data_IF_483648844590
#
_entry.id   IF_483648844590
#
_cell.length_a   1.000
_cell.length_b   1.000
_cell.length_c   1.000
_cell.angle_alpha   90.00
_cell.angle_beta   90.00
_cell.angle_gamma   90.00
#
_symmetry.space_group_name_H-M   'P 1'
#
loop_
_entity.id
_entity.type
_entity.pdbx_description
1 polymer ?
#
# COMPACT_ATOMS: atom_id res chain seq x y z
N UNK A 1 34.94 43.96 5.99
CA UNK A 1 34.42 43.09 5.21
C UNK A 1 34.24 41.93 4.80
N UNK A 2 33.50 41.54 5.16
CA UNK A 2 33.27 39.69 5.58
C UNK A 2 32.07 39.15 4.28
N UNK A 3 32.76 38.00 4.49
CA UNK A 3 32.25 37.40 3.15
C UNK A 3 30.64 36.78 3.33
N UNK A 4 29.26 36.75 2.91
CA UNK A 4 28.24 36.28 2.93
C UNK A 4 28.37 34.89 2.13
N UNK A 5 28.64 33.91 3.11
CA UNK A 5 27.99 33.07 2.31
C UNK A 5 26.50 32.34 2.39
N UNK A 6 26.19 32.73 0.83
CA UNK A 6 24.82 32.33 0.55
C UNK A 6 24.43 30.66 0.83
N UNK A 7 23.21 30.73 1.52
CA UNK A 7 22.60 29.17 1.86
C UNK A 7 21.82 28.98 1.12
N UNK A 8 22.04 28.81 0.02
CA UNK A 8 21.52 28.18 -1.53
C UNK A 8 20.51 26.73 -1.24
N UNK A 9 19.77 26.79 -0.27
CA UNK A 9 18.43 26.30 -0.30
C UNK A 9 18.16 25.14 -1.42
N UNK A 10 18.84 24.05 -1.42
CA UNK A 10 18.84 23.04 -2.22
C UNK A 10 16.95 22.04 -2.28
N UNK A 11 16.21 22.47 -3.04
CA UNK A 11 15.00 22.21 -2.83
C UNK A 11 15.44 20.25 -3.43
N UNK A 12 14.78 19.82 -2.23
CA UNK A 12 15.32 18.21 -2.34
C UNK A 12 15.44 17.17 -3.40
N UNK A 13 17.05 16.91 -3.93
CA UNK A 13 16.92 16.05 -4.91
C UNK A 13 16.84 14.89 -5.13
N UNK A 14 15.64 14.24 -5.58
CA UNK A 14 15.49 13.00 -5.21
C UNK A 14 15.90 12.21 -6.12
N UNK A 15 16.58 12.85 -7.11
CA UNK A 15 16.85 12.00 -7.81
C UNK A 15 18.60 11.69 -8.88
N UNK A 16 19.06 10.40 -9.05
CA UNK A 16 20.86 10.14 -9.04
C UNK A 16 20.90 11.16 -10.16
N UNK A 17 21.59 11.68 -9.51
CA UNK A 17 22.99 12.73 -9.92
C UNK A 17 23.46 12.09 -11.71
N UNK A 18 23.79 10.81 -11.88
CA UNK A 18 24.29 9.72 -12.56
C UNK A 18 23.41 9.50 -14.18
N UNK A 19 22.03 8.39 -13.27
CA UNK A 19 21.27 8.26 -13.90
C UNK A 19 20.15 9.23 -14.56
N UNK A 20 19.71 9.94 -13.58
CA UNK A 20 18.92 11.07 -13.70
C UNK A 20 17.59 10.24 -13.48
N UNK A 21 17.47 9.28 -12.78
CA UNK A 21 16.06 8.51 -12.33
C UNK A 21 15.72 9.49 -10.84
N UNK A 22 14.11 9.31 -10.82
CA UNK A 22 13.57 9.55 -9.41
C UNK A 22 13.79 8.00 -8.45
N UNK A 23 14.25 8.80 -7.24
CA UNK A 23 14.59 8.06 -6.64
C UNK A 23 13.32 7.17 -5.36
N UNK A 24 12.84 6.22 -5.48
CA UNK A 24 12.16 5.26 -4.98
C UNK A 24 11.75 5.35 -3.44
N UNK A 25 10.19 5.49 -2.44
CA UNK A 25 10.31 5.16 -1.13
C UNK A 25 11.46 3.78 -0.63
N UNK A 26 12.44 4.23 -0.11
CA UNK A 26 13.12 3.30 0.80
C UNK A 26 14.27 2.97 -0.09
N UNK A 27 14.31 3.29 -1.17
CA UNK A 27 15.87 2.86 -1.91
C UNK A 27 17.25 4.60 -1.37
N UNK A 28 18.27 4.12 -1.14
CA UNK A 28 19.38 4.44 -0.32
C UNK A 28 20.25 5.20 -1.73
N UNK A 29 20.31 6.61 -1.01
CA UNK A 29 21.44 7.53 -1.79
C UNK A 29 22.69 7.81 -1.05
N UNK A 30 23.61 7.47 -1.71
CA UNK A 30 24.85 7.71 -1.23
C UNK A 30 25.70 9.04 -1.86
N UNK A 31 25.61 10.23 -0.89
CA UNK A 31 26.42 11.51 -1.32
C UNK A 31 28.13 11.23 -1.86
N UNK A 32 28.31 11.83 -3.17
CA UNK A 32 29.66 11.61 -3.83
C UNK A 32 29.77 13.25 -4.02
N UNK A 33 31.35 13.13 -3.91
CA UNK A 33 31.81 14.74 -4.25
C UNK A 33 32.09 14.85 -6.09
N UNK A 34 31.57 15.64 -6.83
CA UNK A 34 31.64 15.53 -8.16
C UNK A 34 33.25 16.18 -8.30
N UNK A 35 34.74 15.56 -8.62
CA UNK A 35 35.66 15.69 -9.02
C UNK A 35 36.05 16.99 -10.02
N UNK A 36 35.24 17.83 -10.45
CA UNK A 36 35.52 18.79 -11.40
C UNK A 36 34.86 20.25 -11.06
N UNK A 37 34.27 19.92 -9.80
CA UNK A 37 33.42 20.81 -9.29
C UNK A 37 32.89 20.45 -8.20
N UNK A 38 33.57 21.04 -7.25
CA UNK A 38 33.36 20.54 -5.64
C UNK A 38 31.98 20.20 -4.67
N UNK A 39 30.83 19.84 -5.47
CA UNK A 39 29.72 19.53 -5.19
C UNK A 39 29.46 18.55 -5.02
N UNK A 40 28.76 18.58 -3.75
CA UNK A 40 28.31 16.66 -3.42
C UNK A 40 26.81 16.57 -3.46
N UNK A 41 26.67 15.63 -4.57
CA UNK A 41 25.55 14.97 -5.31
C UNK A 41 25.08 13.76 -4.93
N UNK A 42 23.55 13.91 -4.96
CA UNK A 42 23.24 11.91 -4.30
C UNK A 42 23.34 11.21 -5.62
N UNK A 43 24.21 9.88 -5.27
CA UNK A 43 24.11 8.90 -6.01
C UNK A 43 23.53 7.56 -5.84
N UNK A 44 22.46 6.98 -6.52
CA UNK A 44 22.18 5.39 -5.89
C UNK A 44 23.05 4.93 -6.36
N UNK A 45 23.01 3.79 -5.37
CA UNK A 45 23.44 2.32 -4.96
C UNK A 45 23.58 1.73 -6.60
N UNK A 46 23.04 1.90 -7.52
CA UNK A 46 22.98 1.01 -8.92
C UNK A 46 23.88 2.05 -9.88
N UNK A 47 24.07 3.31 -8.83
CA UNK A 47 25.16 4.09 -9.73
C UNK A 47 26.54 4.04 -9.46
N UNK A 48 26.84 3.85 -7.59
CA UNK A 48 28.01 4.27 -7.19
C UNK A 48 29.19 3.37 -8.08
N UNK A 49 29.03 2.61 -8.52
CA UNK A 49 30.29 1.97 -9.02
C UNK A 49 30.88 2.67 -10.80
N UNK A 50 29.66 3.67 -11.51
CA UNK A 50 30.07 4.30 -12.42
C UNK A 50 30.66 5.49 -11.95
N UNK A 51 30.15 6.23 -10.86
CA UNK A 51 30.54 7.42 -10.10
C UNK A 51 32.30 7.16 -9.76
N UNK A 52 32.61 6.01 -8.80
CA UNK A 52 34.00 6.02 -8.27
C UNK A 52 34.83 5.67 -9.60
N UNK A 53 34.16 4.81 -10.55
CA UNK A 53 35.15 4.85 -12.04
C UNK A 53 35.27 6.56 -13.06
N UNK A 54 33.74 7.53 -12.55
CA UNK A 54 34.22 8.76 -13.18
C UNK A 54 35.58 9.68 -11.81
N UNK A 55 36.40 8.94 -11.19
CA UNK A 55 36.73 9.69 -10.18
C UNK A 55 35.90 10.33 -9.10
N UNK A 56 34.84 10.05 -8.59
CA UNK A 56 33.78 10.61 -7.72
C UNK A 56 34.03 10.09 -6.14
N UNK A 57 34.18 10.89 -5.34
CA UNK A 57 34.72 10.22 -4.10
C UNK A 57 33.42 10.51 -3.32
N UNK A 58 33.26 9.49 -1.97
CA UNK A 58 32.11 9.20 -1.43
C UNK A 58 32.34 10.11 -0.29
N UNK A 59 31.29 10.53 -0.01
CA UNK A 59 31.35 12.42 1.55
C UNK A 59 30.80 11.33 2.40
N UNK A 60 31.28 10.86 3.40
CA UNK A 60 30.75 10.26 4.74
C UNK A 60 29.94 9.66 4.72
N UNK A 61 29.37 9.19 5.64
CA UNK A 61 28.27 7.28 6.25
C UNK A 61 26.97 7.47 5.95
N UNK A 62 27.10 9.10 5.65
CA UNK A 62 25.62 9.34 5.44
C UNK A 62 24.84 9.09 4.30
N UNK A 63 23.94 8.24 4.50
CA UNK A 63 23.17 7.36 3.57
C UNK A 63 21.44 8.35 3.62
N UNK A 64 21.20 8.62 2.61
CA UNK A 64 20.18 9.79 3.00
C UNK A 64 19.02 8.79 1.93
N UNK A 65 18.16 8.78 2.24
CA UNK A 65 16.80 8.28 2.35
C UNK A 65 15.98 8.67 0.66
N UNK A 66 15.77 8.36 -0.40
CA UNK A 66 14.79 9.08 -1.07
C UNK A 66 13.40 9.39 -0.63
N UNK A 67 13.93 10.96 -0.12
CA UNK A 67 12.75 11.62 0.74
C UNK A 67 11.01 12.19 -0.58
N UNK A 68 10.58 10.88 -1.12
CA UNK A 68 8.96 11.21 -1.84
C UNK A 68 8.34 11.81 -0.68
N UNK A 69 7.79 13.16 -0.83
CA UNK A 69 6.37 13.94 -0.58
C UNK A 69 5.58 13.08 -0.37
N UNK A 70 5.82 12.80 0.98
CA UNK A 70 4.95 12.00 1.74
C UNK A 70 3.35 12.60 1.31
N UNK A 71 2.32 12.09 0.23
CA UNK A 71 0.99 11.55 1.09
C UNK A 71 0.76 11.51 2.46
N UNK A 72 0.41 12.00 3.10
CA UNK A 72 0.02 12.31 4.49
C UNK A 72 -0.70 11.23 4.27
N UNK A 73 -0.93 9.76 4.22
CA UNK A 73 -1.44 9.06 4.30
C UNK A 73 -1.15 8.24 6.12
N UNK A 74 -1.93 9.15 7.16
CA UNK A 74 -1.60 8.96 8.21
C UNK A 74 -1.85 7.56 8.91
N UNK A 75 -0.06 6.57 8.74
CA UNK A 75 -0.51 5.71 9.07
C UNK A 75 -0.87 5.82 10.56
N UNK A 76 -1.61 5.40 10.93
CA UNK A 76 -1.86 4.93 12.55
C UNK A 76 -1.05 4.01 12.95
N UNK A 77 0.12 4.13 13.43
CA UNK A 77 0.99 3.46 14.37
C UNK A 77 0.35 3.21 15.39
N UNK A 78 -0.16 1.62 15.78
CA UNK A 78 -0.58 1.72 16.61
C UNK A 78 0.41 1.92 17.97
N UNK A 79 0.10 2.98 18.75
CA UNK A 79 0.95 3.46 19.78
C UNK A 79 1.08 2.16 20.64
N UNK A 80 2.32 1.47 20.67
CA UNK A 80 2.46 0.76 21.87
C UNK A 80 1.99 1.48 22.90
N UNK A 81 1.31 0.60 23.61
CA UNK A 81 0.52 0.17 24.71
C UNK A 81 1.88 0.14 25.65
N UNK A 82 3.04 1.18 25.39
CA UNK A 82 4.35 0.79 26.35
C UNK A 82 3.44 0.47 28.05
N UNK A 83 3.81 -0.46 28.23
CA UNK A 83 3.85 -0.85 29.36
C UNK A 83 3.78 0.30 30.18
N UNK A 84 3.24 0.92 31.11
CA UNK A 84 3.16 1.90 32.38
C UNK A 84 5.02 1.09 32.85
N UNK A 85 5.87 2.16 32.76
CA UNK A 85 7.48 1.76 32.74
C UNK A 85 7.23 1.03 34.58
N UNK A 86 7.51 0.30 34.89
CA UNK A 86 7.55 -0.37 36.47
C UNK A 86 8.26 0.64 37.30
N UNK A 87 7.11 1.30 37.80
CA UNK A 87 7.46 1.96 38.25
C UNK A 87 8.06 1.57 39.52
N UNK A 88 9.64 1.30 39.50
CA UNK A 88 10.35 1.29 40.87
C UNK A 88 9.85 1.32 42.03
N UNK A 89 9.51 1.00 43.32
CA UNK A 89 9.01 1.21 44.18
C UNK A 89 9.63 2.48 45.11
N UNK A 90 8.91 3.17 45.02
CA UNK A 90 9.21 4.88 45.11
C UNK A 90 10.15 4.72 46.17
N UNK A 91 11.53 4.81 46.39
CA UNK A 91 12.30 4.92 47.36
C UNK A 91 12.19 6.02 48.36
N UNK A 92 12.11 5.49 49.61
CA UNK A 92 11.51 6.46 50.38
C UNK A 92 12.54 7.34 50.58
N UNK A 93 12.44 8.97 51.32
CA UNK A 93 13.18 10.05 50.64
C UNK A 93 13.90 9.35 52.06
N UNK A 94 15.18 9.90 52.60
CA UNK A 94 16.14 9.73 53.46
C UNK A 94 15.47 10.81 54.95
N UNK A 95 14.69 11.58 54.71
CA UNK A 95 13.67 12.06 55.76
C UNK A 95 12.85 11.04 56.18
N UNK A 96 11.44 10.56 55.14
CA UNK A 96 11.19 9.36 55.07
C UNK A 96 11.40 8.09 55.95
N UNK A 97 12.67 7.87 55.73
CA UNK A 97 13.72 6.88 56.63
C UNK A 97 14.11 7.18 58.11
N UNK A 98 14.31 8.57 58.11
CA UNK A 98 15.01 9.01 59.41
C UNK A 98 13.40 9.16 60.10
N UNK A 99 12.20 9.39 59.92
CA UNK A 99 11.18 9.22 60.43
C UNK A 99 11.05 7.92 60.92
N UNK A 100 10.86 6.84 59.75
CA UNK A 100 10.45 5.37 60.13
C UNK A 100 11.81 5.38 61.42
N UNK A 101 13.01 5.34 61.29
CA UNK A 101 14.02 4.72 62.67
C UNK A 101 13.43 5.23 63.17
N UNK A 102 13.26 6.40 63.77
CA UNK A 102 12.65 7.19 64.76
C UNK A 102 11.54 6.46 65.42
N UNK A 103 10.64 5.77 64.70
CA UNK A 103 9.53 5.41 64.79
C UNK A 103 9.92 3.73 65.28
N UNK A 104 10.59 3.42 65.11
CA UNK A 104 10.84 1.89 64.72
C UNK A 104 12.52 2.04 66.34
N UNK A 105 13.34 2.51 65.96
CA UNK A 105 14.29 2.89 67.05
C UNK A 105 14.24 3.09 68.62
N UNK A 106 12.72 3.76 69.00
CA UNK A 106 12.17 4.32 69.98
C UNK A 106 11.18 3.12 71.26
N UNK A 107 11.77 2.29 70.96
CA UNK A 107 11.17 0.87 71.28
C UNK A 107 11.27 -0.02 72.43
N UNK A 108 12.65 0.40 72.92
CA UNK A 108 13.22 -0.23 74.31
C UNK A 108 12.45 -0.67 75.43
N UNK A 109 11.75 -0.19 76.03
CA UNK A 109 10.94 -0.27 77.27
C UNK A 109 9.30 0.09 76.58
N UNK A 110 9.09 -0.15 76.18
CA UNK A 110 7.33 0.32 75.68
C UNK A 110 6.59 -0.80 76.62
N UNK A 111 6.02 -0.78 77.84
CA UNK A 111 4.89 -1.66 78.14
C UNK A 111 4.27 -1.98 77.10
N UNK A 112 4.13 -3.13 76.98
CA UNK A 112 2.58 -3.88 76.35
C UNK A 112 1.50 -3.19 76.25
N UNK A 113 1.15 -2.20 75.85
CA UNK A 113 -0.23 -1.36 75.73
C UNK A 113 -0.89 -2.46 75.19
N UNK A 114 -1.88 -3.32 76.33
CA UNK A 114 -2.80 -4.33 75.92
C UNK A 114 -3.72 -2.98 75.40
N UNK A 115 -3.85 -3.64 73.87
CA UNK A 115 -4.95 -2.40 73.25
C UNK A 115 -6.40 -2.98 73.78
N UNK A 116 -7.31 -2.23 74.25
CA UNK A 116 -7.88 -2.83 74.85
C UNK A 116 -9.36 -4.07 74.25
N UNK A 117 -9.14 -4.73 74.78
CA UNK A 117 -10.07 -6.10 74.03
C UNK A 117 -10.77 -5.86 73.26
N UNK A 118 -11.68 -4.79 73.11
CA UNK A 118 -12.49 -4.91 72.52
C UNK A 118 -12.51 -4.23 71.18
N UNK A 119 -11.25 -3.34 70.39
CA UNK A 119 -10.67 -3.40 69.66
C UNK A 119 -10.07 -4.01 68.99
N UNK A 120 -9.53 -5.34 69.46
CA UNK A 120 -8.76 -6.54 68.82
C UNK A 120 -10.32 -7.41 68.32
N UNK A 121 -11.27 -7.48 68.81
CA UNK A 121 -12.08 -8.27 68.69
C UNK A 121 -13.06 -7.08 67.71
N UNK A 122 -13.09 -6.06 66.80
CA UNK A 122 -13.69 -5.42 66.59
C UNK A 122 -12.91 -5.90 64.82
N UNK A 123 -11.63 -5.62 65.35
CA UNK A 123 -10.69 -5.64 64.01
C UNK A 123 -10.80 -6.78 63.52
N UNK A 124 -11.03 -8.07 64.47
CA UNK A 124 -10.99 -9.59 64.13
C UNK A 124 -12.64 -9.52 63.03
N UNK A 125 -13.68 -8.73 63.51
CA UNK A 125 -15.12 -8.71 63.00
C UNK A 125 -14.88 -8.32 61.50
N UNK A 126 -14.57 -7.33 61.53
CA UNK A 126 -14.58 -6.14 60.16
C UNK A 126 -12.85 -7.29 59.04
N UNK A 127 -12.26 -7.95 59.82
CA UNK A 127 -11.36 -8.89 58.67
C UNK A 127 -12.03 -9.99 58.03
N UNK A 128 -13.18 -10.43 58.83
CA UNK A 128 -14.15 -11.73 58.91
C UNK A 128 -14.85 -11.02 57.40
N UNK A 129 -15.39 -10.31 57.78
CA UNK A 129 -16.42 -9.34 56.85
C UNK A 129 -15.46 -8.81 55.48
N UNK A 130 -14.64 -8.24 55.73
CA UNK A 130 -13.99 -8.03 54.26
C UNK A 130 -13.82 -9.27 53.45
N UNK A 131 -13.30 -10.48 54.37
CA UNK A 131 -13.09 -11.97 53.82
C UNK A 131 -14.24 -12.21 52.98
N UNK A 132 -15.85 -12.38 53.88
CA UNK A 132 -16.89 -13.05 53.18
C UNK A 132 -17.12 -11.71 51.69
N UNK A 133 -17.06 -10.32 51.54
CA UNK A 133 -17.55 -9.56 50.92
C UNK A 133 -16.32 -9.94 49.68
N UNK A 134 -15.06 -10.36 49.67
CA UNK A 134 -14.09 -10.57 48.68
C UNK A 134 -14.19 -11.76 48.29
N UNK A 135 -14.48 -12.70 48.68
CA UNK A 135 -14.91 -13.86 48.61
C UNK A 135 -16.53 -14.36 47.54
N UNK A 136 -17.53 -12.90 47.82
CA UNK A 136 -18.68 -12.28 46.87
C UNK A 136 -18.70 -12.02 45.91
N UNK A 137 -17.83 -10.85 45.60
CA UNK A 137 -17.39 -9.94 44.74
C UNK A 137 -16.39 -10.29 43.50
N UNK A 138 -15.54 -11.25 44.43
CA UNK A 138 -14.63 -12.08 43.48
C UNK A 138 -14.97 -12.87 42.51
N UNK A 139 -16.55 -13.66 42.32
CA UNK A 139 -16.76 -14.16 41.36
C UNK A 139 -17.67 -13.25 40.31
N UNK A 140 -18.14 -12.21 40.76
CA UNK A 140 -18.85 -11.36 39.84
C UNK A 140 -17.82 -10.38 38.84
N UNK A 141 -16.55 -9.91 39.90
CA UNK A 141 -15.59 -9.54 38.94
C UNK A 141 -15.26 -10.46 38.12
N UNK A 142 -14.84 -11.81 38.11
CA UNK A 142 -14.27 -12.25 37.03
C UNK A 142 -15.03 -12.95 36.00
N UNK A 143 -16.84 -12.69 36.57
CA UNK A 143 -17.52 -12.93 35.66
C UNK A 143 -17.62 -12.29 34.78
N UNK A 144 -18.00 -10.58 35.07
CA UNK A 144 -17.74 -9.30 34.23
C UNK A 144 -16.46 -8.87 33.42
N UNK A 145 -14.97 -9.73 33.69
CA UNK A 145 -13.86 -9.62 33.00
C UNK A 145 -14.00 -10.55 31.98
N UNK A 146 -14.84 -11.75 32.30
CA UNK A 146 -14.89 -12.65 31.81
C UNK A 146 -15.78 -12.17 30.33
N UNK A 147 -16.90 -11.35 30.68
CA UNK A 147 -17.91 -10.80 29.13
C UNK A 147 -17.34 -10.07 28.69
N UNK A 148 -16.40 -9.06 29.22
CA UNK A 148 -15.66 -8.25 28.64
C UNK A 148 -14.71 -8.88 27.25
N UNK A 149 -13.89 -9.69 28.02
CA UNK A 149 -13.16 -10.22 26.92
C UNK A 149 -13.53 -11.01 25.80
N UNK A 150 -14.78 -12.10 26.11
CA UNK A 150 -15.65 -12.15 25.07
C UNK A 150 -16.04 -11.14 23.85
N UNK A 151 -16.29 -10.38 24.55
CA UNK A 151 -17.17 -9.07 24.11
C UNK A 151 -15.68 -8.78 22.30
N UNK A 152 -14.71 -8.05 23.39
CA UNK A 152 -13.25 -8.19 22.42
C UNK A 152 -12.85 -9.63 21.88
N UNK A 153 -12.86 -10.65 21.72
CA UNK A 153 -12.62 -11.85 21.55
C UNK A 153 -13.58 -11.69 19.87
N UNK A 154 -14.94 -11.67 20.13
CA UNK A 154 -15.67 -11.49 19.03
C UNK A 154 -15.71 -10.00 18.46
N UNK A 155 -15.41 -9.20 18.67
CA UNK A 155 -15.21 -7.92 17.71
C UNK A 155 -13.76 -7.83 16.95
N UNK A 156 -12.99 -8.51 17.62
CA UNK A 156 -11.43 -8.64 17.09
C UNK A 156 -11.78 -10.50 15.99
N UNK A 157 -12.79 -11.33 16.36
CA UNK A 157 -12.77 -12.20 15.00
C UNK A 157 -13.90 -11.54 14.10
N UNK A 158 -14.75 -11.10 14.12
CA UNK A 158 -15.51 -10.10 13.28
C UNK A 158 -14.62 -9.03 12.31
N UNK A 159 -13.47 -8.52 13.13
CA UNK A 159 -12.44 -7.26 12.05
C UNK A 159 -11.96 -8.21 11.52
N UNK A 160 -11.24 -9.44 12.01
CA UNK A 160 -10.43 -9.94 11.25
C UNK A 160 -10.72 -10.79 9.73
N UNK A 161 -12.25 -11.22 9.85
CA UNK A 161 -12.84 -11.33 8.80
C UNK A 161 -13.05 -10.23 7.76
N UNK A 162 -13.44 -9.44 8.13
CA UNK A 162 -13.95 -7.94 7.42
C UNK A 162 -12.60 -7.39 6.19
N UNK A 163 -10.98 -7.88 7.25
CA UNK A 163 -9.63 -7.75 6.79
C UNK A 163 -9.24 -8.82 5.87
N UNK A 164 -9.62 -9.98 6.08
CA UNK A 164 -9.46 -11.31 5.14
C UNK A 164 -10.28 -11.24 3.95
N UNK A 165 -11.71 -10.40 3.97
CA UNK A 165 -12.51 -9.72 2.70
C UNK A 165 -11.62 -8.80 2.11
N UNK A 166 -11.18 -8.16 2.71
CA UNK A 166 -11.04 -6.67 2.04
C UNK A 166 -9.57 -7.41 1.37
N UNK A 167 -8.80 -7.99 1.89
CA UNK A 167 -7.68 -8.57 1.26
C UNK A 167 -7.73 -8.81 -0.12
N UNK A 168 -8.75 -10.02 0.02
CA UNK A 168 -8.94 -11.21 -0.95
C UNK A 168 -10.15 -10.31 -2.28
N UNK A 169 -10.36 -9.19 -1.71
CA UNK A 169 -10.62 -8.16 -2.90
C UNK A 169 -9.38 -7.53 -3.57
N UNK A 170 -8.71 -6.82 -2.46
CA UNK A 170 -7.65 -6.49 -3.53
C UNK A 170 -6.44 -7.48 -4.04
N UNK A 171 -6.20 -8.86 -3.76
CA UNK A 171 -5.69 -9.66 -4.57
C UNK A 171 -6.47 -10.00 -5.89
N UNK A 172 -7.94 -10.19 -5.81
CA UNK A 172 -8.28 -10.02 -7.02
C UNK A 172 -8.47 -9.23 -8.11
N UNK A 173 -8.52 -7.95 -7.51
CA UNK A 173 -8.23 -6.49 -8.37
C UNK A 173 -6.84 -6.55 -8.86
N UNK A 174 -6.01 -6.90 -8.35
CA UNK A 174 -4.41 -6.92 -8.44
C UNK A 174 -4.03 -8.16 -9.40
N UNK A 175 -4.86 -9.13 -9.27
CA UNK A 175 -4.44 -10.22 -10.55
C UNK A 175 -5.19 -10.01 -11.73
N UNK A 176 -6.39 -9.36 -11.97
CA UNK A 176 -7.27 -8.59 -13.17
C UNK A 176 -5.93 -7.99 -13.52
N UNK A 177 -4.87 -6.70 -13.18
CA UNK A 177 -4.34 -6.08 -13.66
C UNK A 177 -2.97 -6.19 -13.80
N UNK A 178 -2.63 -7.18 -13.60
CA UNK A 178 -1.36 -8.18 -14.00
C UNK A 178 -1.98 -8.98 -15.48
N UNK A 179 -3.08 -9.60 -15.32
CA UNK A 179 -3.98 -10.48 -16.26
C UNK A 179 -3.99 -9.09 -17.60
N UNK A 180 -4.27 -7.90 -16.99
CA UNK A 180 -4.51 -6.88 -18.08
C UNK A 180 -2.72 -6.53 -18.92
N UNK A 181 -2.12 -7.19 -18.48
CA UNK A 181 -0.73 -6.39 -18.78
C UNK A 181 -0.45 -7.58 -20.41
N UNK A 182 -1.03 -8.62 -20.53
CA UNK A 182 -0.16 -9.43 -21.23
C UNK A 182 -1.65 -9.26 -22.68
N UNK A 183 -0.44 -8.59 -23.99
CA UNK A 183 -1.41 -8.39 -25.43
C UNK A 183 -2.43 -9.24 -25.62
N UNK A 184 -1.67 -10.36 -25.69
CA UNK A 184 -2.31 -11.55 -26.66
C UNK A 184 -3.90 -11.53 -25.76
N UNK A 185 -3.69 -11.39 -24.19
CA UNK A 185 -4.26 -12.21 -23.77
C UNK A 185 -5.46 -11.05 -24.04
N UNK A 186 -5.62 -9.89 -23.89
CA UNK A 186 -6.75 -8.25 -24.16
C UNK A 186 -6.75 -8.41 -25.76
N UNK A 187 -5.93 -8.72 -26.28
CA UNK A 187 -6.67 -9.10 -27.75
C UNK A 187 -7.38 -10.60 -28.06
N UNK A 188 -7.26 -11.56 -27.04
CA UNK A 188 -8.32 -12.45 -27.65
C UNK A 188 -9.84 -11.51 -26.66
N UNK A 189 -10.14 -11.97 -25.71
CA UNK A 189 -11.05 -11.07 -25.15
C UNK A 189 -11.36 -9.36 -26.14
N UNK A 190 -10.83 -9.47 -26.67
CA UNK A 190 -11.12 -7.77 -27.54
C UNK A 190 -11.74 -8.29 -28.77
N UNK A 191 -11.59 -9.44 -29.22
CA UNK A 191 -12.16 -9.99 -30.25
C UNK A 191 -13.42 -11.01 -29.82
N UNK A 192 -13.82 -11.75 -28.98
CA UNK A 192 -14.66 -12.45 -28.32
C UNK A 192 -15.30 -11.02 -28.03
N UNK A 193 -15.38 -9.83 -27.54
CA UNK A 193 -16.52 -8.79 -27.12
C UNK A 193 -16.77 -8.27 -28.37
N UNK A 194 -16.06 -8.20 -29.37
CA UNK A 194 -16.40 -7.85 -30.56
C UNK A 194 -17.29 -8.81 -31.80
N UNK A 195 -16.90 -9.98 -31.72
CA UNK A 195 -17.84 -11.34 -32.03
C UNK A 195 -18.94 -10.94 -31.45
N UNK A 196 -19.42 -10.74 -30.21
CA UNK A 196 -20.58 -10.81 -29.46
C UNK A 196 -21.23 -9.44 -29.99
N UNK A 197 -20.80 -8.58 -30.38
CA UNK A 197 -21.23 -7.68 -30.57
C UNK A 197 -22.06 -6.92 -32.12
N UNK A 198 -23.00 -6.11 -32.05
CA UNK A 198 -23.61 -5.75 -33.40
C UNK A 198 -23.11 -5.52 -34.62
N UNK A 199 -21.48 -4.78 -34.16
CA UNK A 199 -20.47 -4.01 -35.29
C UNK A 199 -19.93 -5.79 -36.28
N UNK A 200 -20.56 -7.13 -35.67
CA UNK A 200 -20.06 -8.12 -36.19
C UNK A 200 -21.03 -8.01 -37.38
N UNK A 201 -22.47 -8.10 -37.11
CA UNK A 201 -23.47 -8.42 -38.24
C UNK A 201 -23.54 -7.36 -39.31
N UNK A 202 -23.23 -6.12 -38.73
CA UNK A 202 -23.13 -5.18 -40.01
C UNK A 202 -21.72 -5.32 -40.91
N UNK A 203 -20.83 -5.31 -40.47
CA UNK A 203 -19.26 -5.85 -41.02
C UNK A 203 -19.84 -7.25 -41.99
N UNK A 204 -20.04 -8.52 -41.54
CA UNK A 204 -20.70 -9.39 -41.80
C UNK A 204 -21.45 -9.49 -43.53
N UNK A 205 -22.17 -8.29 -43.11
CA UNK A 205 -22.82 -8.00 -44.26
C UNK A 205 -22.51 -7.10 -45.40
N UNK A 206 -21.61 -6.29 -44.88
CA UNK A 206 -20.23 -5.66 -45.77
C UNK A 206 -19.66 -6.76 -46.91
N UNK A 207 -19.02 -7.69 -45.81
CA UNK A 207 -18.03 -8.51 -46.29
C UNK A 207 -18.48 -9.51 -47.05
N UNK A 208 -19.95 -9.84 -47.41
CA UNK A 208 -20.86 -10.44 -48.17
C UNK A 208 -20.85 -9.74 -49.66
N UNK A 209 -20.51 -8.58 -49.72
CA UNK A 209 -20.42 -7.65 -51.20
C UNK A 209 -19.37 -7.50 -51.35
N UNK A 210 -18.10 -6.91 -50.95
CA UNK A 210 -17.00 -6.98 -50.83
C UNK A 210 -15.91 -7.45 -50.49
N UNK A 211 -16.62 -8.86 -50.52
CA UNK A 211 -15.30 -10.18 -49.75
C UNK A 211 -14.67 -9.89 -48.67
N UNK A 212 -13.35 -10.99 -48.16
CA UNK A 212 -13.28 -10.94 -47.42
C UNK A 212 -11.88 -10.09 -46.96
N UNK A 213 -12.23 -9.11 -45.48
CA UNK A 213 -11.44 -7.69 -45.32
C UNK A 213 -10.38 -8.50 -44.43
N UNK A 214 -9.21 -7.34 -45.26
CA UNK A 214 -8.15 -7.69 -43.91
C UNK A 214 -8.02 -7.19 -42.94
N UNK A 215 -8.06 -7.79 -42.36
CA UNK A 215 -8.33 -7.40 -40.50
C UNK A 215 -6.92 -7.32 -39.75
N UNK A 216 -7.30 -6.72 -38.92
CA UNK A 216 -5.70 -5.64 -38.38
C UNK A 216 -6.01 -5.34 -36.45
N UNK A 217 -5.43 -5.75 -35.78
CA UNK A 217 -5.96 -6.27 -34.55
C UNK A 217 -4.83 -4.76 -33.87
N UNK A 218 -4.98 -4.09 -32.93
CA UNK A 218 -4.27 -3.25 -32.45
C UNK A 218 -4.01 -3.02 -30.61
N UNK A 219 -3.11 -3.55 -30.10
CA UNK A 219 -2.96 -3.06 -28.41
C UNK A 219 -2.34 -1.75 -28.42
N UNK A 220 -3.71 -0.53 -28.04
CA UNK A 220 -3.05 0.68 -27.64
C UNK A 220 -2.30 1.00 -26.64
N UNK A 221 -1.93 -0.54 -25.63
CA UNK A 221 -0.91 -0.37 -24.99
C UNK A 221 -1.81 0.09 -23.49
N UNK A 222 -0.78 0.26 -22.30
CA UNK A 222 -1.40 -0.28 -20.80
C UNK A 222 -2.15 1.08 -20.06
N UNK A 223 -2.64 1.81 -20.85
CA UNK A 223 -4.37 2.31 -20.73
C UNK A 223 -5.49 1.32 -19.54
N UNK A 224 -6.27 2.27 -18.65
CA UNK A 224 -7.36 1.62 -18.32
C UNK A 224 -8.27 2.94 -18.30
N UNK A 225 -8.93 2.06 -19.14
CA UNK A 225 -9.36 1.01 -19.44
C UNK A 225 -8.45 0.16 -20.50
N UNK A 226 -8.09 -1.03 -20.78
CA UNK A 226 -7.01 -1.26 -21.97
C UNK A 226 -8.11 -1.04 -23.48
N UNK A 227 -7.08 -0.74 -24.36
CA UNK A 227 -7.87 -0.23 -25.75
C UNK A 227 -7.39 -1.41 -26.50
N UNK A 228 -7.92 -2.18 -27.37
CA UNK A 228 -8.27 -3.10 -28.60
C UNK A 228 -8.43 -2.38 -29.78
N UNK A 229 -8.42 -1.82 -30.53
CA UNK A 229 -8.35 -1.20 -31.84
C UNK A 229 -8.60 -2.46 -32.74
N UNK A 230 -9.88 -2.32 -33.36
CA UNK A 230 -9.76 -3.34 -34.87
C UNK A 230 -10.26 -2.91 -35.86
N UNK A 231 -9.23 -3.05 -37.18
CA UNK A 231 -9.62 -2.13 -38.67
C UNK A 231 -10.09 -3.15 -39.62
N UNK A 232 -10.76 -3.43 -40.09
CA UNK A 232 -11.50 -3.74 -41.00
C UNK A 232 -11.41 -3.37 -42.21
N UNK A 233 -10.30 -3.56 -43.15
CA UNK A 233 -10.44 -2.83 -44.46
C UNK A 233 -10.52 -4.08 -45.96
N UNK A 234 -10.49 -3.15 -46.41
CA UNK A 234 -10.98 -3.84 -48.38
C UNK A 234 -10.25 -2.74 -49.23
N UNK A 235 -9.96 -3.04 -50.48
CA UNK A 235 -9.62 -1.80 -51.47
C UNK A 235 -10.28 -0.86 -51.34
N UNK A 236 -11.24 -0.52 -51.35
CA UNK A 236 -12.54 0.87 -51.59
C UNK A 236 -12.54 0.96 -50.00
N UNK A 237 -12.40 0.90 -49.16
CA UNK A 237 -13.31 1.17 -47.50
C UNK A 237 -12.55 0.42 -46.16
N UNK A 238 -12.82 1.35 -45.37
CA UNK A 238 -11.93 1.02 -43.86
C UNK A 238 -13.07 1.42 -42.78
N UNK A 239 -13.04 0.46 -41.54
CA UNK A 239 -13.92 0.79 -40.44
C UNK A 239 -12.88 0.48 -39.11
N UNK A 240 -13.09 1.24 -38.14
CA UNK A 240 -11.88 1.16 -36.99
C UNK A 240 -13.28 1.19 -36.10
N UNK A 241 -12.83 0.02 -35.38
CA UNK A 241 -13.33 -0.17 -33.72
C UNK A 241 -12.56 -0.02 -32.52
N UNK A 242 -12.93 0.38 -31.39
CA UNK A 242 -12.11 0.38 -30.64
C UNK A 242 -13.29 -0.36 -29.09
N UNK A 243 -12.11 -1.34 -28.76
CA UNK A 243 -12.57 -2.46 -27.71
C UNK A 243 -12.34 -1.85 -26.34
N UNK A 244 -13.06 -1.43 -25.62
CA UNK A 244 -12.70 -0.86 -24.12
C UNK A 244 -12.79 -2.00 -23.27
N UNK A 245 -11.54 -2.41 -22.45
CA UNK A 245 -11.61 -3.93 -21.75
C UNK A 245 -10.91 -2.90 -20.13
N UNK A 246 -12.14 -3.30 -19.21
CA UNK A 246 -11.85 -3.06 -17.97
C UNK A 246 -12.30 -4.54 -17.01
N UNK A 247 -10.96 -5.75 -16.47
CA UNK A 247 -10.82 -6.73 -15.94
C UNK A 247 -11.21 -6.22 -14.50
N UNK A 248 -10.95 -5.15 -14.34
CA UNK A 248 -11.10 -4.55 -12.68
C UNK A 248 -12.26 -4.93 -12.12
N UNK A 249 -13.13 -4.47 -13.48
CA UNK A 249 -14.82 -4.10 -13.52
C UNK A 249 -15.24 -5.15 -14.03
N UNK A 250 -14.96 -6.21 -14.93
CA UNK A 250 -15.39 -7.45 -15.59
C UNK A 250 -16.23 -6.89 -17.11
N UNK A 251 -16.19 -5.11 -17.61
CA UNK A 251 -16.69 -4.70 -18.40
C UNK A 251 -16.38 -4.54 -19.57
N UNK A 252 -16.91 -4.50 -20.82
CA UNK A 252 -15.88 -4.80 -22.05
C UNK A 252 -17.44 -3.86 -22.79
N UNK A 253 -16.84 -3.36 -23.82
CA UNK A 253 -17.73 -1.90 -24.51
C UNK A 253 -16.99 -1.96 -25.99
N UNK A 254 -17.82 -1.91 -27.22
CA UNK A 254 -16.68 -1.86 -28.38
C UNK A 254 -18.00 -0.59 -29.38
N UNK A 255 -16.92 0.47 -29.69
CA UNK A 255 -17.30 1.31 -30.30
C UNK A 255 -16.98 1.58 -31.41
N UNK A 256 -17.36 2.03 -32.58
CA UNK A 256 -17.08 2.33 -33.94
C UNK A 256 -16.20 3.86 -33.82
N UNK A 257 -15.01 4.06 -34.04
CA UNK A 257 -13.83 4.91 -33.82
C UNK A 257 -14.02 6.13 -35.61
N UNK A 258 -13.96 5.40 -36.40
CA UNK A 258 -14.24 5.76 -37.73
C UNK A 258 -13.95 4.97 -39.11
N UNK A 259 -14.28 5.81 -40.30
CA UNK A 259 -14.66 4.85 -41.41
C UNK A 259 -14.16 6.15 -42.54
N UNK A 260 -13.85 5.16 -43.61
CA UNK A 260 -12.87 5.71 -44.41
C UNK A 260 -13.12 5.15 -46.22
N UNK A 261 -12.89 5.95 -47.57
CA UNK A 261 -12.88 5.27 -48.54
C UNK A 261 -11.91 4.76 -49.15
N UNK A 262 -10.44 5.59 -48.28
CA UNK A 262 -8.95 4.88 -49.02
C UNK A 262 -8.42 4.36 -47.98
N UNK A 263 -7.98 2.91 -48.16
CA UNK A 263 -7.06 2.22 -46.72
C UNK A 263 -5.63 3.16 -46.79
N UNK A 264 -5.46 3.64 -47.84
CA UNK A 264 -4.09 4.07 -48.39
C UNK A 264 -3.87 5.38 -46.92
N UNK A 265 -4.86 5.74 -46.65
CA UNK A 265 -5.11 6.74 -45.74
C UNK A 265 -4.75 6.41 -44.22
N UNK A 266 -4.78 5.16 -43.79
CA UNK A 266 -4.47 4.32 -42.66
C UNK A 266 -3.17 4.38 -42.13
N UNK A 267 -2.83 4.36 -41.36
CA UNK A 267 -1.46 4.37 -40.89
C UNK A 267 -0.87 2.83 -41.35
N UNK A 268 0.64 2.41 -41.66
CA UNK A 268 0.79 1.56 -41.90
C UNK A 268 1.18 0.43 -41.61
N UNK A 269 0.83 0.75 -39.81
CA UNK A 269 1.27 -0.66 -39.14
C UNK A 269 -0.69 -1.32 -39.13
N UNK A 270 -1.69 -0.37 -39.62
CA UNK A 270 -3.08 -0.84 -39.20
C UNK A 270 -3.03 -1.73 -40.46
N UNK A 271 -2.54 -2.09 -41.88
CA UNK A 271 -2.95 -2.15 -43.35
C UNK A 271 -2.44 -3.75 -43.18
N UNK A 272 -1.53 -4.30 -42.17
CA UNK A 272 -1.12 -5.33 -42.29
C UNK A 272 -2.23 -6.23 -41.56
N UNK A 273 -2.08 -7.67 -42.46
CA UNK A 273 -3.63 -8.51 -41.46
C UNK A 273 -2.56 -9.10 -40.47
N UNK A 274 -3.44 -9.36 -39.44
CA UNK A 274 -2.61 -9.90 -38.38
C UNK A 274 -3.84 -10.95 -37.39
N UNK A 275 -4.82 -10.84 -38.39
CA UNK A 275 -6.30 -11.42 -38.17
C UNK A 275 -7.34 -12.31 -39.03
N UNK A 276 -8.08 -13.08 -39.39
CA UNK A 276 -8.95 -13.37 -40.79
C UNK A 276 -10.45 -13.29 -40.14
N UNK A 277 -11.11 -12.84 -41.12
CA UNK A 277 -12.69 -12.89 -41.08
C UNK A 277 -12.97 -14.37 -41.68
N UNK A 278 -13.30 -15.50 -41.04
CA UNK A 278 -14.06 -16.43 -41.19
C UNK A 278 -14.99 -16.17 -42.08
N UNK A 279 -15.52 -16.74 -43.08
CA UNK A 279 -17.44 -16.86 -43.51
C UNK A 279 -18.04 -17.03 -42.75
N UNK A 280 -18.01 -17.61 -41.16
CA UNK A 280 -18.98 -18.23 -40.48
C UNK A 280 -19.28 -16.20 -39.86
N UNK A 281 -18.83 -15.32 -40.63
CA UNK A 281 -18.51 -14.16 -40.15
C UNK A 281 -17.64 -13.60 -38.56
N UNK A 282 -17.23 -14.38 -38.01
CA UNK A 282 -16.33 -14.29 -37.40
C UNK A 282 -14.85 -13.80 -37.66
N UNK A 283 -13.95 -13.04 -36.56
CA UNK A 283 -12.95 -12.33 -36.45
C UNK A 283 -12.06 -13.76 -35.25
N UNK A 284 -10.81 -13.60 -35.85
CA UNK A 284 -9.68 -14.72 -35.47
C UNK A 284 -8.61 -13.93 -35.00
N UNK A 285 -7.77 -14.33 -34.16
CA UNK A 285 -6.21 -13.92 -34.55
C UNK A 285 -5.30 -14.90 -34.86
#
# INVERSE_FOLDING_TARGET
>A
MSPQVESSAHHGATDCAICRRDVLVGEILVPHRDPKGDRIAPICELCAGRARGRGWEVVGDGRVTGGGTRLRVERFEPTELASPPAQAPAALSAPQLAILDRATGSSAEAEPHRAPAHLTARIRAQELELTRLRRDLDPARRAEESRLQQRQAAELAELRVAVRDRDARIARLQAARIAETSPMRMTGLALDSFNQSPALERMSRIARTLGDPVVNLHDEGPGIPRRVRITLSWDIAWYEFVVKLDLGTGRASVSETGTGGDPTALPLERRRSNARFRESGMVLA
#
